data_IF_516565904518
#
_entry.id   IF_516565904518
#
_cell.length_a   1.000
_cell.length_b   1.000
_cell.length_c   1.000
_cell.angle_alpha   90.00
_cell.angle_beta   90.00
_cell.angle_gamma   90.00
#
_symmetry.space_group_name_H-M   'P 1'
#
loop_
_entity.id
_entity.type
_entity.pdbx_description
1 polymer ?
#
# COMPACT_ATOMS: atom_id res chain seq x y z
N UNK A 1 52.90 -39.62 3.25
CA UNK A 1 52.59 -38.28 3.31
C UNK A 1 50.96 -38.52 3.72
N UNK A 2 50.33 -37.99 4.43
CA UNK A 2 48.98 -38.15 4.84
C UNK A 2 48.80 -36.86 4.15
N UNK A 3 47.36 -37.38 3.08
CA UNK A 3 46.49 -36.61 2.21
C UNK A 3 45.44 -35.36 3.00
N UNK A 4 45.98 -34.54 3.06
CA UNK A 4 45.01 -33.76 4.41
C UNK A 4 43.59 -33.65 3.83
N UNK A 5 42.46 -34.37 4.32
CA UNK A 5 40.96 -34.20 4.20
C UNK A 5 40.54 -32.55 3.94
N UNK A 6 40.47 -31.69 3.32
CA UNK A 6 39.45 -30.81 3.05
C UNK A 6 38.37 -31.19 2.86
N UNK A 7 37.96 -31.00 4.40
CA UNK A 7 36.34 -31.29 4.31
C UNK A 7 36.16 -29.48 4.59
N UNK A 8 35.59 -29.16 2.76
CA UNK A 8 34.27 -28.23 2.56
C UNK A 8 33.38 -28.49 3.44
N UNK A 9 33.06 -27.44 4.51
CA UNK A 9 32.08 -27.66 5.60
C UNK A 9 31.05 -26.55 4.14
N UNK A 10 30.25 -27.43 3.65
CA UNK A 10 29.06 -27.40 3.30
C UNK A 10 28.03 -26.18 4.47
N UNK A 11 28.59 -24.76 4.21
CA UNK A 11 27.04 -23.90 4.54
C UNK A 11 25.82 -24.74 4.99
N UNK A 12 24.77 -25.37 5.13
CA UNK A 12 23.69 -25.76 5.44
C UNK A 12 23.15 -23.70 4.82
N UNK A 13 22.48 -24.14 4.04
CA UNK A 13 21.32 -22.83 3.33
C UNK A 13 20.33 -22.84 4.46
N UNK A 14 20.21 -22.26 5.22
CA UNK A 14 18.79 -21.42 6.12
C UNK A 14 17.68 -21.91 5.67
N UNK A 15 17.05 -22.98 5.79
CA UNK A 15 15.95 -23.09 5.47
C UNK A 15 14.89 -21.87 4.93
N UNK A 16 13.99 -20.83 4.33
CA UNK A 16 13.22 -19.99 4.54
C UNK A 16 12.30 -20.70 5.09
N UNK A 17 11.36 -20.14 5.85
CA UNK A 17 9.88 -20.32 5.98
C UNK A 17 9.29 -19.89 5.27
N UNK A 18 7.87 -20.89 5.59
CA UNK A 18 6.66 -19.44 4.74
C UNK A 18 6.29 -18.70 5.15
N UNK A 19 6.86 -17.74 6.40
CA UNK A 19 6.59 -16.37 7.19
C UNK A 19 8.15 -15.70 6.44
N UNK A 20 9.05 -16.27 6.53
CA UNK A 20 9.91 -15.67 5.94
C UNK A 20 9.50 -14.93 4.03
N UNK A 21 9.21 -16.14 3.46
CA UNK A 21 8.96 -16.00 2.06
C UNK A 21 7.68 -15.09 1.81
N UNK A 22 6.51 -15.31 2.63
CA UNK A 22 5.32 -14.24 2.61
C UNK A 22 5.47 -12.42 2.63
N UNK A 23 6.41 -12.77 3.84
CA UNK A 23 6.83 -11.00 4.07
C UNK A 23 7.49 -10.66 3.09
N UNK A 24 8.81 -11.28 2.93
CA UNK A 24 9.81 -10.75 1.80
C UNK A 24 8.84 -10.49 0.73
N UNK A 25 7.41 -11.39 0.33
CA UNK A 25 6.95 -10.66 -0.83
C UNK A 25 5.80 -9.55 -1.08
N UNK A 26 5.56 -9.63 0.39
CA UNK A 26 4.99 -8.49 0.95
C UNK A 26 5.32 -6.94 0.76
N UNK A 27 6.98 -6.73 1.18
CA UNK A 27 7.53 -5.77 1.13
C UNK A 27 8.20 -5.81 -0.40
N UNK A 28 8.28 -7.19 -0.91
CA UNK A 28 8.55 -6.59 -2.53
C UNK A 28 7.71 -5.87 -3.36
N UNK A 29 6.28 -6.11 -2.80
CA UNK A 29 4.81 -5.54 -3.36
C UNK A 29 4.53 -4.11 -2.84
N UNK A 30 5.01 -3.77 -1.65
CA UNK A 30 4.29 -2.37 -0.95
C UNK A 30 5.79 -1.65 -1.05
N UNK A 31 6.69 -1.68 -0.89
CA UNK A 31 7.91 -0.85 -0.60
C UNK A 31 8.37 0.27 -1.99
N UNK A 32 7.36 -0.14 -3.64
CA UNK A 32 7.80 0.90 -4.51
C UNK A 32 6.65 1.75 -4.54
N UNK A 33 5.93 1.19 -3.98
CA UNK A 33 4.40 1.84 -4.00
C UNK A 33 4.81 2.78 -2.80
N UNK A 34 4.68 2.58 -1.36
CA UNK A 34 4.32 3.37 -0.34
C UNK A 34 5.95 4.03 -0.24
N UNK A 35 7.15 4.03 -0.52
CA UNK A 35 8.02 4.82 -1.15
C UNK A 35 8.06 5.97 -1.71
N UNK A 36 7.20 5.64 -3.12
CA UNK A 36 7.60 6.41 -4.27
C UNK A 36 6.22 7.80 -3.56
N UNK A 37 4.92 6.93 -3.11
CA UNK A 37 3.82 7.80 -2.88
C UNK A 37 4.71 8.44 -1.47
N UNK A 38 5.29 7.96 -0.51
CA UNK A 38 5.14 8.81 0.84
C UNK A 38 6.17 10.11 0.24
N UNK A 39 6.87 10.23 -0.66
CA UNK A 39 7.27 11.55 -1.26
C UNK A 39 6.66 12.14 -2.93
N UNK A 40 5.54 11.86 -2.80
CA UNK A 40 4.82 12.22 -3.92
C UNK A 40 5.00 12.17 -5.62
N UNK A 41 5.35 11.10 -5.49
CA UNK A 41 5.95 10.59 -6.79
C UNK A 41 5.55 9.11 -6.99
N UNK A 42 4.35 8.87 -6.88
CA UNK A 42 3.67 7.72 -7.35
C UNK A 42 3.33 7.83 -8.91
N UNK A 43 2.54 8.74 -9.32
CA UNK A 43 1.83 8.96 -10.52
C UNK A 43 3.45 9.29 -11.30
N UNK A 44 4.13 10.02 -11.33
CA UNK A 44 5.95 10.07 -11.99
C UNK A 44 6.61 8.72 -12.39
N UNK A 45 6.57 7.73 -11.34
CA UNK A 45 7.38 6.61 -11.70
C UNK A 45 6.93 5.37 -11.78
N UNK A 46 5.72 5.65 -11.25
CA UNK A 46 4.77 4.35 -11.83
C UNK A 46 3.45 4.49 -13.11
N UNK A 47 4.74 3.88 -13.94
CA UNK A 47 4.12 3.98 -15.58
C UNK A 47 2.58 3.39 -15.44
N UNK A 48 1.74 3.82 -15.87
CA UNK A 48 0.31 2.67 -16.23
C UNK A 48 0.43 2.09 -17.54
N UNK A 49 0.78 0.94 -17.84
CA UNK A 49 0.11 0.35 -19.38
C UNK A 49 -1.31 -0.20 -19.41
N UNK A 50 -1.89 0.38 -20.45
CA UNK A 50 -3.41 0.91 -20.74
C UNK A 50 -3.88 -0.92 -21.70
N UNK A 51 -4.80 -1.35 -21.74
CA UNK A 51 -5.40 -2.48 -22.22
C UNK A 51 -5.34 -1.64 -23.65
N UNK A 52 -5.02 -2.27 -25.15
CA UNK A 52 -5.70 -1.79 -26.58
C UNK A 52 -6.91 -1.64 -26.37
N UNK A 53 -7.68 -2.29 -25.80
CA UNK A 53 -9.14 -2.17 -25.88
C UNK A 53 -9.54 -0.96 -24.20
N UNK A 54 -9.00 -0.20 -24.04
CA UNK A 54 -9.01 0.26 -23.14
C UNK A 54 -10.80 1.26 -23.44
N UNK A 55 -11.43 1.87 -22.36
CA UNK A 55 -12.87 2.27 -22.64
C UNK A 55 -12.87 3.59 -22.19
N UNK A 56 -11.23 4.26 -22.10
CA UNK A 56 -11.19 5.51 -22.51
C UNK A 56 -11.25 6.20 -20.87
N UNK A 57 -11.84 5.69 -19.87
CA UNK A 57 -12.16 5.86 -18.42
C UNK A 57 -10.48 6.74 -18.20
N UNK A 58 -10.49 7.69 -16.99
CA UNK A 58 -9.06 8.15 -16.84
C UNK A 58 -8.16 7.21 -16.10
N UNK A 59 -6.99 7.61 -16.58
CA UNK A 59 -6.37 6.10 -16.16
C UNK A 59 -5.86 6.23 -14.45
N UNK A 60 -5.88 7.60 -13.94
CA UNK A 60 -5.57 7.59 -12.92
C UNK A 60 -6.23 7.05 -11.38
N UNK A 61 -7.47 6.24 -12.01
CA UNK A 61 -7.79 5.88 -10.93
C UNK A 61 -6.87 4.25 -10.89
N UNK A 62 -6.17 4.14 -11.44
CA UNK A 62 -5.31 2.73 -11.52
C UNK A 62 -4.38 3.48 -10.16
N UNK A 63 -4.06 4.51 -9.59
CA UNK A 63 -3.14 4.90 -8.49
C UNK A 63 -4.20 4.19 -7.48
N UNK A 64 -5.42 4.55 -7.67
CA UNK A 64 -6.34 4.72 -6.34
C UNK A 64 -6.36 3.56 -5.97
N UNK A 65 -7.09 2.31 -7.27
CA UNK A 65 -6.73 0.97 -6.83
C UNK A 65 -5.62 0.21 -6.25
N UNK A 66 -4.50 0.44 -6.66
CA UNK A 66 -3.10 0.05 -6.41
C UNK A 66 -3.14 0.12 -4.72
N UNK A 67 -3.17 1.57 -4.60
CA UNK A 67 -2.98 2.17 -3.26
C UNK A 67 -4.25 1.50 -2.13
N UNK A 68 -5.28 1.65 -2.22
CA UNK A 68 -6.68 0.97 -1.64
C UNK A 68 -6.25 -0.01 -1.39
N UNK A 69 -6.16 -0.86 -2.25
CA UNK A 69 -6.13 -2.82 -2.40
C UNK A 69 -4.89 -2.78 -1.34
N UNK A 70 -3.87 -2.07 -1.82
CA UNK A 70 -2.51 -2.44 -0.78
C UNK A 70 -2.57 -2.48 0.42
N UNK A 71 -3.41 -1.26 0.57
CA UNK A 71 -2.96 -0.64 2.09
C UNK A 71 -4.55 -1.47 3.12
N UNK A 72 -5.52 -2.00 1.96
CA UNK A 72 -6.42 -3.02 2.90
C UNK A 72 -5.79 -3.97 3.59
N UNK A 73 -5.10 -4.55 2.18
CA UNK A 73 -3.89 -5.94 2.24
C UNK A 73 -2.89 -5.96 3.64
N UNK A 74 -2.07 -4.68 3.81
CA UNK A 74 -1.25 -4.64 4.36
C UNK A 74 -1.54 -3.96 5.71
N UNK A 75 -2.64 -3.08 6.43
CA UNK A 75 -3.32 -2.85 7.32
C UNK A 75 -3.01 -3.88 8.52
N UNK A 76 -3.52 -5.41 8.70
CA UNK A 76 -3.22 -6.05 9.95
C UNK A 76 -2.14 -5.73 10.12
N UNK A 77 -1.04 -6.59 9.26
CA UNK A 77 0.83 -7.00 9.04
C UNK A 77 1.34 -5.14 9.64
N UNK A 78 0.67 -4.16 9.39
CA UNK A 78 1.71 -3.20 10.17
C UNK A 78 0.82 -2.69 11.38
N UNK A 79 -0.05 -3.13 11.69
CA UNK A 79 -0.85 -3.35 13.25
C UNK A 79 0.21 -3.85 14.33
N UNK A 80 0.66 -4.90 13.78
CA UNK A 80 1.69 -5.86 14.70
C UNK A 80 2.57 -5.16 15.42
N UNK A 81 2.13 -5.14 16.85
CA UNK A 81 3.86 -4.70 17.29
C UNK A 81 5.06 -4.58 16.61
N UNK A 82 5.79 -3.06 16.99
CA UNK A 82 7.52 -3.35 16.87
C UNK A 82 8.49 -4.51 17.25
N UNK A 83 9.28 -4.76 16.66
CA UNK A 83 10.23 -5.62 17.04
C UNK A 83 11.25 -5.14 16.40
N UNK A 84 12.70 -6.60 16.79
CA UNK A 84 14.02 -5.97 16.46
C UNK A 84 14.68 -6.77 14.81
N UNK A 85 13.23 -7.88 14.61
CA UNK A 85 13.69 -8.81 13.56
C UNK A 85 13.56 -8.09 12.10
N UNK A 86 14.53 -8.40 11.32
CA UNK A 86 14.16 -7.85 9.62
C UNK A 86 13.16 -7.60 9.05
N UNK A 87 11.98 -8.52 10.01
CA UNK A 87 10.58 -8.21 9.57
C UNK A 87 9.51 -7.09 10.05
N UNK A 88 10.18 -7.25 11.23
CA UNK A 88 9.95 -5.88 12.00
C UNK A 88 10.24 -4.67 11.55
N UNK A 89 11.49 -4.30 11.45
CA UNK A 89 12.55 -3.21 11.01
C UNK A 89 11.44 -2.85 9.57
N UNK A 90 10.98 -4.14 9.03
CA UNK A 90 10.48 -3.28 7.44
C UNK A 90 9.27 -3.07 7.59
N UNK A 91 8.54 -3.61 8.41
CA UNK A 91 7.17 -3.52 8.72
C UNK A 91 7.10 -2.09 9.15
N UNK A 92 7.67 -1.53 10.86
CA UNK A 92 7.89 -0.51 10.69
C UNK A 92 8.38 1.05 9.48
N UNK A 93 9.33 0.80 8.87
CA UNK A 93 9.16 1.45 7.86
C UNK A 93 8.11 1.37 7.02
N UNK A 94 7.56 0.20 6.12
CA UNK A 94 6.47 0.57 5.55
C UNK A 94 5.25 1.02 6.06
N UNK A 95 4.93 1.15 7.59
CA UNK A 95 4.06 2.14 8.35
C UNK A 95 4.48 3.43 8.31
N UNK A 96 5.71 3.92 8.27
CA UNK A 96 5.92 5.41 7.82
C UNK A 96 5.68 5.57 6.49
N UNK A 97 6.00 4.90 5.56
CA UNK A 97 5.89 5.49 4.61
C UNK A 97 4.31 5.52 4.13
N UNK A 98 3.74 4.52 4.72
CA UNK A 98 2.23 4.34 4.69
C UNK A 98 1.34 5.79 4.97
N UNK A 99 1.67 5.98 6.55
CA UNK A 99 1.07 7.52 7.20
C UNK A 99 1.55 8.94 5.93
N UNK A 100 2.63 8.66 5.35
CA UNK A 100 2.75 9.64 4.39
C UNK A 100 2.33 9.61 3.35
N UNK A 101 1.99 8.59 2.68
CA UNK A 101 1.53 8.03 1.68
C UNK A 101 -0.25 8.39 1.82
N UNK A 102 -0.72 8.17 3.31
CA UNK A 102 -1.89 9.03 3.37
C UNK A 102 -2.26 9.92 3.07
N UNK A 103 -1.10 10.80 3.58
CA UNK A 103 -1.35 12.72 3.55
C UNK A 103 -1.13 13.09 1.97
N UNK A 104 -0.31 11.91 1.55
CA UNK A 104 -0.89 12.65 0.03
C UNK A 104 -1.84 11.77 -1.02
N UNK A 105 -2.68 11.12 -0.58
CA UNK A 105 -3.32 10.35 -1.42
C UNK A 105 -4.79 10.94 -1.28
N UNK A 106 -4.74 12.19 -0.10
CA UNK A 106 -5.94 13.21 0.13
C UNK A 106 -5.36 14.45 0.12
N UNK A 107 -4.12 15.04 -0.21
CA UNK A 107 -3.96 16.23 -0.28
C UNK A 107 -4.01 17.36 -1.32
N UNK A 108 -5.06 17.54 -2.23
CA UNK A 108 -5.32 18.07 -3.34
C UNK A 108 -4.11 18.99 -4.26
N UNK A 109 -2.94 19.72 -3.11
CA UNK A 109 -1.78 19.90 -3.79
C UNK A 109 -0.33 18.66 -3.86
N UNK A 110 -1.19 18.11 -3.20
CA UNK A 110 0.53 16.36 -3.99
C UNK A 110 -0.32 16.50 -5.15
N UNK A 111 1.13 16.06 -5.95
CA UNK A 111 1.18 15.30 -7.19
C UNK A 111 0.32 13.58 -6.93
N UNK A 112 0.54 13.47 -6.01
CA UNK A 112 -0.12 11.98 -6.12
C UNK A 112 -1.40 11.76 -5.34
N UNK A 113 -2.47 13.13 -5.38
CA UNK A 113 -3.41 13.38 -5.38
C UNK A 113 -4.74 12.54 -5.64
N UNK A 114 -4.96 11.58 -5.25
CA UNK A 114 -5.83 10.37 -6.07
C UNK A 114 -6.99 10.89 -6.47
N UNK A 115 -7.36 9.75 -7.21
CA UNK A 115 -8.87 10.72 -8.28
C UNK A 115 -9.64 9.90 -7.63
N UNK A 116 -10.45 10.33 -6.15
CA UNK A 116 -11.75 10.60 -5.63
C UNK A 116 -13.10 10.21 -6.42
N UNK A 117 -13.50 11.26 -7.14
CA UNK A 117 -14.04 11.48 -8.13
C UNK A 117 -14.22 11.27 -9.42
N UNK A 118 -15.10 11.66 -10.16
CA UNK A 118 -14.95 11.64 -11.85
C UNK A 118 -15.97 9.79 -12.20
N UNK A 119 -15.23 9.00 -11.65
CA UNK A 119 -15.63 7.70 -12.05
C UNK A 119 -16.04 6.91 -10.92
N UNK A 120 -16.76 5.81 -11.99
CA UNK A 120 -17.54 4.78 -10.74
C UNK A 120 -16.04 3.82 -10.07
N UNK A 121 -15.13 3.67 -10.66
CA UNK A 121 -14.14 2.84 -10.05
C UNK A 121 -13.42 3.35 -8.72
N UNK A 122 -13.21 4.44 -8.28
CA UNK A 122 -12.68 5.27 -7.13
C UNK A 122 -14.04 5.18 -6.10
N UNK A 123 -15.62 4.89 -5.71
CA UNK A 123 -16.39 4.41 -5.40
C UNK A 123 -15.69 3.18 -4.55
N UNK A 124 -15.43 2.53 -5.04
CA UNK A 124 -15.18 0.85 -4.70
C UNK A 124 -13.31 0.84 -4.17
N UNK A 125 -12.76 1.29 -4.93
CA UNK A 125 -11.27 1.66 -4.00
C UNK A 125 -11.05 2.53 -2.91
N UNK A 126 -12.04 3.68 -2.74
CA UNK A 126 -12.15 4.29 -1.20
C UNK A 126 -12.73 3.25 -0.56
N UNK A 127 -12.82 2.25 -0.47
CA UNK A 127 -14.02 1.50 0.29
C UNK A 127 -12.95 0.63 0.98
N UNK A 128 -11.83 -0.06 -0.12
CA UNK A 128 -10.72 -0.38 0.68
C UNK A 128 -9.67 0.11 1.01
N UNK A 129 -9.46 1.95 1.26
CA UNK A 129 -9.41 2.71 1.58
C UNK A 129 -9.45 3.02 3.40
N UNK A 130 -10.80 2.67 3.40
CA UNK A 130 -12.02 3.42 4.64
C UNK A 130 -11.57 1.82 4.91
N UNK A 131 -10.87 0.66 4.76
CA UNK A 131 -11.48 -0.59 5.29
C UNK A 131 -9.78 -0.88 5.80
N UNK A 132 -8.82 -0.12 5.49
CA UNK A 132 -7.62 -0.30 5.66
C UNK A 132 -7.26 0.85 7.13
N UNK A 133 -8.33 1.47 7.04
CA UNK A 133 -8.25 2.40 8.51
C UNK A 133 -9.30 1.59 9.80
N UNK A 134 -10.24 0.68 8.99
CA UNK A 134 -10.47 -0.22 10.29
C UNK A 134 -10.05 -1.27 10.59
N UNK A 135 -9.14 -1.86 9.92
CA UNK A 135 -8.24 -2.83 10.08
C UNK A 135 -6.98 -2.58 10.85
N UNK A 136 -6.43 -1.16 10.79
CA UNK A 136 -5.29 -1.00 11.24
C UNK A 136 -5.52 0.32 12.09
N UNK A 137 -6.71 0.47 12.76
CA UNK A 137 -7.09 1.96 13.29
C UNK A 137 -5.98 2.23 14.06
N UNK A 138 -5.68 1.72 14.59
CA UNK A 138 -4.30 2.27 15.99
C UNK A 138 -2.95 2.89 15.14
N UNK A 139 -2.77 1.79 14.23
CA UNK A 139 -1.42 2.14 13.71
C UNK A 139 -1.71 2.90 12.59
N UNK A 140 -2.44 3.19 11.72
CA UNK A 140 -2.62 3.90 10.62
C UNK A 140 -3.66 5.24 10.54
N UNK A 141 -4.80 5.10 11.73
CA UNK A 141 -5.88 6.65 11.19
C UNK A 141 -5.35 7.01 12.80
N UNK A 142 -5.12 6.39 13.89
CA UNK A 142 -4.76 7.34 15.22
C UNK A 142 -3.55 8.50 14.66
N UNK A 143 -2.67 7.99 14.32
CA UNK A 143 -1.37 8.95 14.35
C UNK A 143 -1.42 9.92 13.07
N UNK A 144 -2.59 10.26 11.89
CA UNK A 144 -2.43 11.20 11.25
C UNK A 144 -3.31 12.37 11.88
N UNK A 145 -2.57 13.45 11.01
CA UNK A 145 -2.86 14.44 11.50
C UNK A 145 -4.16 15.09 11.15
N UNK A 146 -4.99 16.36 11.79
CA UNK A 146 -5.91 16.70 12.30
C UNK A 146 -6.62 16.88 10.66
N UNK A 147 -5.59 17.61 9.96
CA UNK A 147 -6.25 17.83 8.30
C UNK A 147 -6.35 16.86 7.55
N UNK A 148 -5.34 16.13 7.47
CA UNK A 148 -5.56 14.87 6.46
C UNK A 148 -6.72 13.80 7.19
N UNK A 149 -7.21 13.50 8.52
CA UNK A 149 -8.22 13.16 8.53
C UNK A 149 -9.59 13.88 8.45
N UNK A 150 -9.51 15.57 8.46
CA UNK A 150 -11.07 16.00 7.80
C UNK A 150 -10.81 15.35 6.30
N UNK A 151 -9.57 16.03 5.79
CA UNK A 151 -10.15 15.85 4.25
C UNK A 151 -10.03 14.20 3.79
N UNK A 152 -9.74 12.89 4.13
CA UNK A 152 -10.76 11.65 3.93
C UNK A 152 -12.39 12.21 4.07
N UNK A 153 -13.03 12.11 5.79
CA UNK A 153 -13.80 12.33 6.27
C UNK A 153 -14.24 13.34 4.93
N UNK A 154 -14.08 14.50 4.34
CA UNK A 154 -14.28 15.10 2.94
C UNK A 154 -14.81 14.46 2.30
N UNK A 155 -14.18 13.68 1.82
CA UNK A 155 -13.85 12.57 0.24
C UNK A 155 -14.80 11.55 0.85
N UNK A 156 -14.83 10.84 1.56
CA UNK A 156 -15.74 9.55 1.75
C UNK A 156 -17.22 10.01 1.98
N UNK A 157 -17.16 11.73 2.69
CA UNK A 157 -19.06 12.18 2.81
C UNK A 157 -18.98 12.26 0.99
N UNK A 158 -18.63 12.98 0.16
CA UNK A 158 -18.78 13.11 -1.01
C UNK A 158 -19.09 12.03 -1.59
N UNK A 159 -18.29 10.86 -1.77
CA UNK A 159 -18.66 9.63 -2.23
C UNK A 159 -19.88 9.18 -1.77
N UNK A 160 -20.41 9.44 -0.67
CA UNK A 160 -21.85 8.80 -0.24
C UNK A 160 -22.62 9.49 -1.50
N UNK A 161 -22.36 10.14 -2.27
CA UNK A 161 -23.57 10.90 -3.21
C UNK A 161 -23.37 10.22 -4.52
N UNK A 162 -22.95 9.16 -4.61
CA UNK A 162 -22.55 8.37 -6.32
C UNK A 162 -23.26 7.12 -5.96
N UNK A 163 -23.92 7.12 -6.69
CA UNK A 163 -24.92 5.91 -7.11
C UNK A 163 -24.47 4.86 -7.16
N UNK A 164 -23.92 3.59 -6.26
CA UNK A 164 -23.23 2.39 -6.47
C UNK A 164 -24.01 1.85 -7.81
N UNK A 165 -22.95 1.01 -8.71
CA UNK A 165 -23.26 0.12 -9.54
C UNK A 165 -24.14 -0.89 -9.12
N UNK A 166 -25.00 -1.29 -10.09
CA UNK A 166 -25.89 -2.41 -9.41
C UNK A 166 -25.20 -3.78 -9.36
N UNK A 167 -23.84 -3.88 -9.93
CA UNK A 167 -22.97 -4.99 -10.07
C UNK A 167 -21.42 -4.66 -10.14
N UNK A 168 -20.34 -4.80 -9.17
CA UNK A 168 -18.96 -4.36 -9.75
C UNK A 168 -18.58 -5.27 -10.56
N UNK A 169 -19.49 -6.14 -11.86
CA UNK A 169 -18.81 -6.91 -12.39
C UNK A 169 -19.25 -6.70 -14.20
#
# INVERSE_FOLDING_TARGET
LPAQEMAAKKKKEKEVTDRELWAGVLYQMAAPVLSNMSEGKLQENMQVELSPTWDGRDKRVTYMECFGRLMAGLAPWLSLPDDDTTEGRQRKQLREWALQSYAQAVDPASPDYLLWRKEGQPLVDAAYVAESFLRGYDALWIPLDSLTKQRYITEFTQLRRVDPPYSNW
#
